data_IF_545820944703
#
_entry.id   IF_545820944703
#
_cell.length_a   1.000
_cell.length_b   1.000
_cell.length_c   1.000
_cell.angle_alpha   90.00
_cell.angle_beta   90.00
_cell.angle_gamma   90.00
#
_symmetry.space_group_name_H-M   'P 1'
#
loop_
_entity.id
_entity.type
_entity.pdbx_description
1 polymer ?
#
# COMPACT_ATOMS: atom_id res chain seq x y z
N UNK A 1 -2.67 4.76 -4.27
CA UNK A 1 -1.45 3.94 -3.68
C UNK A 1 -0.47 3.01 -5.08
N UNK A 2 0.50 2.90 -4.26
CA UNK A 2 1.60 2.33 -5.23
C UNK A 2 1.63 1.38 -5.64
N UNK A 3 1.68 0.77 -6.66
CA UNK A 3 1.96 -0.86 -6.83
C UNK A 3 2.98 -1.69 -7.20
N UNK A 4 2.51 -2.93 -8.03
CA UNK A 4 3.92 -3.84 -8.50
C UNK A 4 4.75 -3.11 -9.67
N UNK A 5 4.33 -2.22 -10.25
CA UNK A 5 4.54 -1.74 -11.40
C UNK A 5 5.40 -0.15 -11.38
N UNK A 6 5.62 0.46 -10.17
CA UNK A 6 5.87 1.39 -9.50
C UNK A 6 6.40 0.83 -8.73
N UNK A 7 7.03 -0.13 -8.22
CA UNK A 7 7.63 -0.56 -6.95
C UNK A 7 9.05 -0.35 -7.04
N UNK A 8 10.09 -0.17 -7.77
CA UNK A 8 11.40 0.16 -8.23
C UNK A 8 11.79 1.39 -8.25
N UNK A 9 10.34 2.26 -9.04
CA UNK A 9 10.84 3.72 -9.05
C UNK A 9 10.25 4.30 -8.11
N UNK A 10 9.58 4.01 -7.25
CA UNK A 10 8.90 4.52 -5.70
C UNK A 10 10.43 4.21 -4.69
N UNK A 11 11.20 2.92 -4.83
CA UNK A 11 12.17 2.70 -3.69
C UNK A 11 13.30 3.76 -4.80
N UNK A 12 13.29 3.63 -5.87
CA UNK A 12 14.37 4.35 -6.45
C UNK A 12 14.14 6.87 -5.77
N UNK A 13 12.83 6.90 -5.97
CA UNK A 13 12.69 8.07 -5.62
C UNK A 13 13.03 8.20 -3.99
N UNK A 14 12.43 7.03 -3.06
CA UNK A 14 12.99 7.47 -1.57
C UNK A 14 13.99 7.47 -1.04
N UNK A 15 14.88 6.49 -2.26
CA UNK A 15 16.48 7.10 -1.91
C UNK A 15 17.15 7.89 -2.29
N UNK A 16 16.83 8.67 -3.39
CA UNK A 16 17.13 9.92 -4.19
C UNK A 16 16.67 10.86 -3.41
N UNK A 17 15.60 11.02 -2.53
CA UNK A 17 15.11 12.06 -1.75
C UNK A 17 15.83 11.92 -0.34
N UNK A 18 16.28 10.76 0.45
CA UNK A 18 17.15 10.83 1.32
C UNK A 18 18.69 11.30 1.07
N UNK A 19 18.91 10.84 0.15
CA UNK A 19 20.43 11.26 -0.23
C UNK A 19 20.58 13.09 -0.65
N UNK A 20 19.21 13.62 -1.14
CA UNK A 20 19.24 14.93 -1.31
C UNK A 20 18.98 15.43 0.32
N UNK A 21 18.45 15.02 0.44
CA UNK A 21 18.43 15.67 2.00
C UNK A 21 19.44 15.48 2.81
N UNK A 22 20.42 14.24 2.51
CA UNK A 22 21.49 14.37 3.58
C UNK A 22 22.52 15.22 2.80
N UNK A 23 22.84 15.61 1.79
CA UNK A 23 23.42 16.50 0.73
C UNK A 23 23.16 17.71 1.10
N UNK A 24 21.90 18.19 1.56
CA UNK A 24 21.43 19.82 1.80
C UNK A 24 22.05 19.62 2.91
N UNK A 25 21.52 19.09 4.17
CA UNK A 25 22.74 18.95 5.59
C UNK A 25 23.70 19.48 5.53
N UNK A 26 24.68 18.41 5.00
CA UNK A 26 26.07 18.46 4.97
C UNK A 26 26.40 19.78 4.51
N UNK A 27 25.49 20.62 3.68
CA UNK A 27 25.97 21.42 2.91
C UNK A 27 25.68 22.88 4.01
N UNK A 28 24.47 22.43 4.83
CA UNK A 28 24.67 23.84 5.94
C UNK A 28 25.51 23.32 6.85
N UNK A 29 25.74 22.16 7.21
CA UNK A 29 26.90 22.03 8.09
C UNK A 29 27.86 22.49 7.67
N UNK A 30 28.29 22.13 6.60
CA UNK A 30 29.88 23.26 5.98
C UNK A 30 29.65 24.63 6.49
N UNK A 31 28.72 24.99 6.16
CA UNK A 31 28.28 26.81 5.98
C UNK A 31 28.37 27.36 7.18
N UNK A 32 27.79 26.78 8.32
CA UNK A 32 27.97 26.84 9.53
C UNK A 32 29.31 26.62 10.31
N UNK A 33 30.16 25.72 9.74
CA UNK A 33 31.04 24.98 10.10
C UNK A 33 32.44 26.52 9.71
N UNK A 34 32.01 26.89 8.50
CA UNK A 34 32.61 27.90 7.64
C UNK A 34 32.41 29.07 7.90
N UNK A 35 31.79 29.15 9.10
CA UNK A 35 31.33 30.63 9.44
C UNK A 35 32.33 31.87 9.32
N UNK A 36 31.88 33.10 9.38
CA UNK A 36 32.70 34.22 9.39
C UNK A 36 33.27 33.84 11.04
N UNK A 37 32.22 33.51 12.01
CA UNK A 37 32.89 34.00 13.08
C UNK A 37 34.07 32.72 13.80
N UNK A 38 33.88 31.22 13.06
CA UNK A 38 34.26 30.33 12.86
C UNK A 38 35.95 30.52 12.17
N UNK A 39 35.63 31.04 11.15
CA UNK A 39 36.52 31.58 10.30
C UNK A 39 37.91 33.14 10.84
N UNK A 40 37.42 33.81 11.64
CA UNK A 40 37.85 34.87 12.79
C UNK A 40 38.60 34.00 13.69
N UNK A 41 37.71 33.23 13.93
CA UNK A 41 38.54 32.60 15.58
C UNK A 41 39.95 31.74 15.27
N UNK A 42 39.76 30.69 14.07
CA UNK A 42 40.59 29.98 13.06
C UNK A 42 42.07 30.69 12.85
N UNK A 43 41.43 31.91 12.66
CA UNK A 43 42.94 33.08 12.02
C UNK A 43 43.49 33.69 13.49
N UNK A 44 43.02 33.55 14.84
CA UNK A 44 43.66 34.58 15.90
C UNK A 44 43.24 33.54 16.59
N UNK A 45 43.92 32.26 16.69
CA UNK A 45 44.34 30.81 17.80
C UNK A 45 44.48 31.55 18.83
N UNK A 46 43.62 31.37 20.17
CA UNK A 46 44.25 31.34 21.51
C UNK A 46 44.57 32.67 22.13
N UNK A 47 43.79 33.72 20.99
CA UNK A 47 43.66 35.28 21.51
C UNK A 47 43.40 35.57 22.91
N UNK A 48 43.63 35.76 24.42
CA UNK A 48 43.07 36.14 25.37
C UNK A 48 41.58 36.75 25.18
N UNK A 49 40.77 36.56 26.34
CA UNK A 49 39.51 37.74 26.19
C UNK A 49 40.16 38.66 27.32
N UNK A 50 40.70 39.70 26.64
CA UNK A 50 40.86 41.19 28.10
C UNK A 50 39.95 41.19 28.72
N UNK A 51 39.42 41.36 29.94
CA UNK A 51 38.57 41.27 31.24
C UNK A 51 38.74 43.64 31.10
N UNK A 52 37.79 44.03 31.01
CA UNK A 52 37.44 44.82 31.06
C UNK A 52 37.80 46.06 30.32
N UNK A 53 38.45 45.51 28.69
CA UNK A 53 39.37 46.38 27.69
C UNK A 53 37.84 46.47 26.77
N UNK A 54 37.68 47.84 26.14
CA UNK A 54 36.74 48.20 25.14
C UNK A 54 36.47 46.96 24.38
N UNK A 55 37.37 45.96 24.07
CA UNK A 55 37.08 44.99 22.78
C UNK A 55 36.46 43.69 23.59
N UNK A 56 36.67 43.59 24.91
CA UNK A 56 35.55 42.55 25.79
C UNK A 56 34.35 41.84 25.22
N UNK A 57 33.47 42.89 25.10
CA UNK A 57 32.09 42.65 24.33
C UNK A 57 31.75 41.93 22.97
N UNK A 58 32.52 42.70 22.66
CA UNK A 58 32.78 42.33 21.08
C UNK A 58 33.49 40.82 20.95
N UNK A 59 34.90 40.52 21.44
CA UNK A 59 35.69 39.11 22.02
C UNK A 59 34.68 37.92 22.16
N UNK A 60 33.65 38.40 23.54
CA UNK A 60 32.64 37.68 24.18
C UNK A 60 31.34 37.11 22.96
N UNK A 61 30.81 38.07 22.69
CA UNK A 61 29.60 37.95 20.97
C UNK A 61 30.39 37.12 19.82
N UNK A 62 31.60 37.45 19.87
CA UNK A 62 32.24 36.18 18.67
C UNK A 62 32.65 34.99 19.21
N UNK A 63 32.95 34.60 20.70
CA UNK A 63 33.14 33.49 20.89
C UNK A 63 31.66 32.53 20.93
N UNK A 64 30.31 33.65 21.59
CA UNK A 64 29.18 33.27 21.62
C UNK A 64 28.75 32.76 20.84
N UNK A 65 28.63 33.47 19.07
CA UNK A 65 28.23 33.21 17.66
C UNK A 65 29.12 32.02 17.39
N UNK A 66 30.64 31.84 17.60
CA UNK A 66 31.26 30.62 16.80
C UNK A 66 30.29 29.50 17.59
N UNK A 67 30.68 29.68 19.12
CA UNK A 67 29.88 28.45 19.53
C UNK A 67 28.48 27.94 19.01
N UNK A 68 27.51 28.87 19.06
CA UNK A 68 26.35 28.51 18.43
C UNK A 68 26.53 28.13 16.93
N UNK A 69 26.99 28.31 16.24
CA UNK A 69 27.38 28.38 14.75
C UNK A 69 27.91 26.62 14.70
N UNK A 70 29.26 26.41 15.12
CA UNK A 70 29.58 25.19 15.47
C UNK A 70 28.49 24.10 16.49
N UNK A 71 27.95 24.35 16.85
CA UNK A 71 26.51 23.78 17.59
C UNK A 71 25.29 23.17 16.30
N UNK A 72 25.18 23.83 15.83
CA UNK A 72 24.25 23.73 14.64
C UNK A 72 25.19 23.12 13.10
N UNK A 73 26.28 23.06 13.66
CA UNK A 73 27.15 22.44 12.45
C UNK A 73 26.96 21.07 12.73
N UNK A 74 27.05 20.44 14.14
CA UNK A 74 27.33 19.33 14.36
C UNK A 74 25.67 18.81 14.09
N UNK A 75 24.43 19.40 14.64
CA UNK A 75 23.05 18.89 14.55
C UNK A 75 23.06 18.74 13.14
N UNK A 76 23.68 19.42 11.91
CA UNK A 76 23.30 19.39 10.46
C UNK A 76 24.12 17.53 10.47
N UNK A 77 25.01 17.73 10.38
CA UNK A 77 26.20 16.54 10.82
C UNK A 77 25.24 15.49 11.16
N UNK A 78 24.81 15.61 12.22
CA UNK A 78 24.14 14.00 12.50
C UNK A 78 23.20 14.43 11.94
N UNK A 79 22.47 14.79 11.30
CA UNK A 79 21.05 14.63 10.42
C UNK A 79 21.58 14.23 8.73
N UNK A 80 22.62 14.64 8.46
CA UNK A 80 23.00 13.87 7.27
C UNK A 80 23.56 12.57 7.57
N UNK A 81 23.88 12.24 8.33
CA UNK A 81 24.41 11.04 8.92
C UNK A 81 22.81 10.22 9.13
N UNK A 82 22.02 10.73 9.56
CA UNK A 82 20.82 9.89 9.26
C UNK A 82 20.62 9.44 8.10
N UNK A 83 20.29 10.68 7.17
CA UNK A 83 19.46 10.54 5.84
C UNK A 83 20.50 9.77 5.08
N UNK A 84 22.01 9.62 5.64
CA UNK A 84 23.02 8.99 4.34
C UNK A 84 22.29 7.79 4.89
N UNK A 85 22.21 6.96 6.65
CA UNK A 85 22.10 5.61 6.85
C UNK A 85 21.20 5.19 6.54
N UNK A 86 19.32 6.24 6.55
CA UNK A 86 18.64 5.71 5.70
C UNK A 86 18.43 5.10 4.08
N UNK A 87 19.00 6.30 3.54
CA UNK A 87 19.57 5.78 1.97
C UNK A 87 19.85 4.39 1.83
N UNK A 88 20.92 3.69 3.28
CA UNK A 88 22.14 2.58 2.65
C UNK A 88 21.15 1.70 3.32
N UNK A 89 19.65 2.08 3.90
CA UNK A 89 19.38 0.76 4.46
C UNK A 89 18.14 0.49 3.69
N UNK A 90 17.85 1.46 2.30
CA UNK A 90 16.61 1.35 1.63
C UNK A 90 17.57 0.38 0.06
N UNK A 91 18.97 0.78 0.23
CA UNK A 91 19.74 0.30 -0.85
C UNK A 91 20.09 -1.28 -0.30
N UNK A 92 20.14 -1.60 1.08
CA UNK A 92 20.81 -2.77 1.32
C UNK A 92 20.02 -3.62 2.32
N UNK A 93 18.82 -2.83 2.00
CA UNK A 93 17.51 -3.74 2.70
C UNK A 93 17.39 -5.55 2.22
N UNK A 94 17.55 -5.98 2.91
CA UNK A 94 17.34 -7.58 3.13
C UNK A 94 15.36 -8.09 3.00
N UNK A 95 15.12 -7.37 2.77
CA UNK A 95 13.19 -7.56 2.85
C UNK A 95 13.28 -7.14 1.46
N UNK A 96 12.56 -8.92 0.94
CA UNK A 96 11.67 -9.09 -0.18
C UNK A 96 10.24 -8.56 0.22
N UNK A 97 9.92 -7.92 -0.37
CA UNK A 97 8.51 -7.38 -0.35
C UNK A 97 7.86 -7.96 -0.99
N UNK A 98 6.06 -8.43 -0.75
CA UNK A 98 4.86 -9.00 -2.11
C UNK A 98 4.93 -8.39 -3.38
N UNK A 99 5.04 -7.07 -3.12
CA UNK A 99 4.81 -5.76 -4.22
C UNK A 99 5.75 -5.99 -5.29
N UNK A 100 7.18 -6.77 -4.73
CA UNK A 100 8.25 -6.63 -5.86
C UNK A 100 7.69 -7.52 -7.51
N UNK A 101 7.95 -6.92 -8.02
CA UNK A 101 8.09 -8.17 -9.61
C UNK A 101 8.87 -8.75 -9.55
N UNK A 102 10.06 -8.89 -9.09
CA UNK A 102 11.08 -10.18 -8.99
C UNK A 102 11.25 -10.60 -7.42
N UNK A 103 9.99 -10.65 -7.04
CA UNK A 103 9.79 -10.92 -5.35
C UNK A 103 9.72 -12.73 -5.48
N UNK A 104 9.39 -13.57 -6.87
CA UNK A 104 9.59 -14.91 -6.38
C UNK A 104 11.37 -15.11 -6.98
N UNK A 105 12.40 -14.47 -7.85
CA UNK A 105 13.34 -14.85 -8.04
C UNK A 105 14.80 -14.13 -7.08
N UNK A 106 14.38 -13.30 -6.11
CA UNK A 106 14.86 -12.84 -4.93
C UNK A 106 15.09 -13.78 -3.77
N UNK A 107 14.02 -14.60 -3.98
CA UNK A 107 13.40 -15.77 -2.84
C UNK A 107 14.07 -16.79 -3.31
N UNK A 108 14.23 -17.65 -4.80
CA UNK A 108 14.71 -18.68 -4.97
C UNK A 108 16.48 -18.15 -5.14
N UNK A 109 16.99 -16.88 -4.83
CA UNK A 109 18.57 -16.72 -4.60
C UNK A 109 18.72 -16.89 -3.52
N UNK A 110 18.38 -16.68 -2.32
CA UNK A 110 17.85 -16.33 -1.25
C UNK A 110 18.31 -17.88 -1.10
N UNK A 111 17.21 -18.77 -1.18
CA UNK A 111 16.88 -19.96 -0.97
C UNK A 111 18.66 -20.59 -1.11
N UNK A 112 18.97 -20.37 -2.56
CA UNK A 112 20.32 -20.83 -3.07
C UNK A 112 21.23 -20.84 -1.91
N UNK A 113 21.58 -19.23 -1.24
CA UNK A 113 22.27 -18.81 -0.42
C UNK A 113 21.84 -19.68 0.95
N UNK A 114 20.77 -20.18 1.17
CA UNK A 114 21.17 -20.77 2.27
C UNK A 114 21.02 -22.30 2.28
N UNK A 115 20.98 -22.77 1.08
CA UNK A 115 21.42 -24.21 1.12
C UNK A 115 23.20 -24.20 0.71
N UNK A 116 23.62 -23.21 0.65
CA UNK A 116 25.56 -23.24 0.49
C UNK A 116 25.78 -23.13 2.20
N UNK A 117 24.72 -21.97 2.72
CA UNK A 117 24.93 -21.71 4.36
C UNK A 117 24.57 -23.28 5.05
N UNK A 118 24.12 -24.36 4.68
CA UNK A 118 23.64 -25.72 5.06
C UNK A 118 25.00 -26.37 5.29
N UNK A 119 25.53 -25.75 3.50
CA UNK A 119 26.65 -27.08 3.65
C UNK A 119 27.81 -26.19 3.89
N UNK A 120 27.74 -25.53 4.37
CA UNK A 120 28.96 -25.05 5.33
C UNK A 120 29.32 -25.42 6.92
N UNK A 121 27.43 -25.01 7.23
CA UNK A 121 27.72 -25.25 8.82
C UNK A 121 27.73 -27.07 9.09
N UNK A 122 27.33 -28.00 7.66
CA UNK A 122 27.33 -29.15 7.98
C UNK A 122 29.10 -29.41 7.92
N UNK A 123 29.99 -29.40 7.14
CA UNK A 123 31.13 -28.93 6.45
C UNK A 123 31.97 -28.50 7.81
N UNK A 124 31.40 -27.91 8.95
CA UNK A 124 32.56 -27.38 10.13
C UNK A 124 31.91 -28.55 11.31
N UNK A 125 32.91 -28.92 11.68
CA UNK A 125 33.12 -30.21 12.53
C UNK A 125 32.55 -29.72 14.07
N UNK A 126 32.52 -28.58 14.59
CA UNK A 126 32.01 -27.95 15.72
C UNK A 126 30.48 -27.44 15.89
N UNK A 127 29.97 -27.64 14.92
CA UNK A 127 28.41 -27.07 14.34
C UNK A 127 27.81 -27.78 15.51
N UNK A 128 26.88 -27.24 15.52
CA UNK A 128 25.50 -27.17 16.88
C UNK A 128 24.34 -27.94 16.03
N UNK A 129 23.63 -29.03 16.72
CA UNK A 129 22.55 -29.36 16.04
C UNK A 129 21.39 -28.06 16.00
N UNK A 130 21.08 -26.96 16.97
CA UNK A 130 20.14 -25.87 16.51
C UNK A 130 20.53 -25.02 15.38
N UNK A 131 21.94 -24.71 15.21
CA UNK A 131 22.39 -24.20 13.97
C UNK A 131 21.35 -24.94 12.48
N UNK A 132 21.86 -26.44 12.64
CA UNK A 132 21.10 -26.70 11.14
C UNK A 132 19.54 -26.72 10.92
N UNK A 133 19.00 -26.97 12.69
CA UNK A 133 17.45 -26.99 12.64
C UNK A 133 17.29 -25.37 12.22
N UNK A 134 18.13 -24.21 12.31
CA UNK A 134 17.38 -22.94 12.07
C UNK A 134 17.35 -22.92 10.50
N UNK A 135 18.73 -23.06 9.93
CA UNK A 135 18.43 -23.17 8.69
C UNK A 135 17.59 -24.03 8.02
N UNK A 136 17.32 -25.46 8.15
CA UNK A 136 16.15 -25.79 7.74
C UNK A 136 15.15 -25.42 7.87
N UNK A 137 14.56 -25.19 9.25
CA UNK A 137 13.47 -23.78 9.15
C UNK A 137 13.18 -23.04 8.90
N UNK A 138 14.03 -21.43 7.78
CA UNK A 138 14.45 -20.62 7.13
C UNK A 138 14.34 -21.13 5.63
N UNK A 139 14.33 -22.33 5.51
CA UNK A 139 14.68 -23.21 3.97
C UNK A 139 13.16 -23.36 3.78
N UNK A 140 12.70 -24.09 4.81
CA UNK A 140 11.10 -24.23 4.90
C UNK A 140 10.30 -23.59 4.56
N UNK A 141 10.42 -22.19 5.26
CA UNK A 141 9.51 -20.97 4.99
C UNK A 141 9.68 -20.45 3.55
N UNK A 142 10.86 -20.79 3.24
CA UNK A 142 11.45 -19.49 2.11
C UNK A 142 10.27 -20.42 0.85
N UNK A 143 10.52 -22.05 1.50
CA UNK A 143 9.16 -22.57 0.05
C UNK A 143 8.52 -22.50 0.07
N UNK A 144 7.78 -22.36 1.12
CA UNK A 144 6.40 -22.59 1.37
C UNK A 144 6.02 -21.42 0.65
N UNK A 145 6.82 -19.72 0.85
CA UNK A 145 6.78 -18.33 0.57
C UNK A 145 6.71 -18.56 -1.26
N UNK A 146 7.72 -19.41 -1.55
CA UNK A 146 7.70 -19.26 -3.04
C UNK A 146 6.16 -20.21 -3.25
N UNK A 147 6.25 -21.23 -3.37
CA UNK A 147 4.92 -21.72 -3.31
C UNK A 147 3.56 -20.98 -3.30
N UNK A 148 3.30 -19.93 -2.25
CA UNK A 148 2.42 -18.90 -2.19
C UNK A 148 2.09 -18.39 -3.44
N UNK A 149 3.42 -17.49 -3.49
CA UNK A 149 3.53 -16.56 -4.87
C UNK A 149 3.13 -17.35 -5.70
N UNK A 150 4.03 -18.17 -6.42
CA UNK A 150 3.78 -19.04 -7.85
C UNK A 150 2.81 -19.52 -7.74
N UNK A 151 1.25 -20.02 -6.91
CA UNK A 151 0.00 -20.33 -7.18
C UNK A 151 -0.62 -19.06 -7.13
N UNK A 152 -0.65 -17.79 -6.53
CA UNK A 152 -1.05 -16.16 -6.84
C UNK A 152 -0.98 -16.20 -8.28
N UNK A 153 0.47 -16.18 -8.93
CA UNK A 153 0.37 -15.85 -10.21
C UNK A 153 0.06 -16.69 -11.27
N UNK A 154 -0.42 -18.24 -11.02
CA UNK A 154 -1.34 -19.01 -11.70
C UNK A 154 -2.64 -18.58 -11.68
N UNK A 155 -3.12 -18.04 -10.74
CA UNK A 155 -4.19 -18.03 -10.78
C UNK A 155 -4.73 -16.61 -11.81
N UNK A 156 -4.78 -16.90 -12.67
CA UNK A 156 -6.09 -15.99 -13.94
C UNK A 156 -7.23 -15.66 -12.69
N UNK A 157 -7.39 -14.40 -12.80
CA UNK A 157 -8.89 -14.23 -12.42
C UNK A 157 -9.55 -13.30 -13.27
N UNK A 158 -10.69 -14.00 -13.88
CA UNK A 158 -11.50 -12.82 -14.72
C UNK A 158 -12.19 -12.21 -13.80
N UNK A 159 -12.21 -10.51 -15.09
CA UNK A 159 -13.27 -9.11 -14.12
C UNK A 159 -14.70 -10.34 -14.01
N UNK A 160 -14.91 -10.20 -13.12
CA UNK A 160 -16.07 -10.13 -12.38
C UNK A 160 -17.16 -8.96 -12.26
N UNK A 161 -18.18 -9.04 -13.23
CA UNK A 161 -19.32 -7.79 -12.88
C UNK A 161 -20.75 -7.99 -11.95
N UNK A 162 -20.90 -7.15 -11.50
CA UNK A 162 -21.79 -7.37 -10.12
C UNK A 162 -23.12 -6.66 -10.11
N UNK A 163 -23.68 -6.61 -9.47
CA UNK A 163 -24.69 -5.57 -9.39
C UNK A 163 -24.42 -3.90 -8.85
N UNK A 164 -24.40 -3.11 -9.77
CA UNK A 164 -23.83 -1.88 -9.64
C UNK A 164 -22.35 -1.89 -9.81
N UNK A 165 -21.24 -2.76 -10.20
CA UNK A 165 -20.21 -2.16 -10.31
C UNK A 165 -19.58 -3.75 -10.67
N UNK A 166 -17.43 -3.34 -11.30
CA UNK A 166 -17.10 -4.56 -11.65
C UNK A 166 -16.60 -4.85 -10.79
N UNK A 167 -15.81 -5.78 -10.70
CA UNK A 167 -14.67 -6.53 -9.85
C UNK A 167 -13.42 -6.74 -10.83
N UNK A 168 -12.86 -5.41 -10.77
CA UNK A 168 -11.18 -5.89 -11.65
C UNK A 168 -9.64 -6.44 -10.88
N UNK A 169 -9.46 -7.13 -11.19
CA UNK A 169 -8.15 -8.15 -10.79
C UNK A 169 -6.53 -6.82 -11.82
N UNK A 170 -6.08 -6.40 -11.12
CA UNK A 170 -5.16 -5.00 -11.42
C UNK A 170 -3.97 -6.07 -10.81
N UNK A 171 -3.44 -7.05 -11.93
CA UNK A 171 -1.56 -7.67 -11.88
C UNK A 171 -0.57 -6.45 -11.81
N UNK A 172 -0.85 -5.26 -11.86
CA UNK A 172 0.05 -4.28 -12.46
C UNK A 172 0.07 -3.54 -10.74
N UNK A 173 -0.76 -3.32 -10.00
CA UNK A 173 -0.85 -3.00 -8.83
C UNK A 173 -1.34 -3.68 -7.59
N UNK A 174 -1.15 -5.43 -7.76
CA UNK A 174 -1.25 -6.57 -7.22
C UNK A 174 -2.40 -6.26 -6.01
N UNK A 175 -3.38 -5.96 -6.33
CA UNK A 175 -4.76 -5.38 -5.83
C UNK A 175 -6.01 -5.78 -6.71
N UNK A 176 -6.93 -6.30 -5.17
CA UNK A 176 -8.44 -6.70 -6.21
C UNK A 176 -9.05 -5.08 -5.99
N UNK A 177 -9.61 -4.43 -7.56
CA UNK A 177 -10.29 -3.33 -6.79
C UNK A 177 -12.20 -3.58 -7.34
N UNK A 178 -12.53 -2.79 -6.27
CA UNK A 178 -13.78 -2.72 -6.62
C UNK A 178 -14.79 -1.69 -6.69
N UNK A 179 -14.68 -1.23 -8.27
CA UNK A 179 -15.15 -0.19 -9.06
C UNK A 179 -16.85 -0.40 -9.21
N UNK A 180 -17.70 0.66 -8.81
CA UNK A 180 -18.92 1.00 -8.35
C UNK A 180 -19.35 2.21 -9.17
N UNK A 181 -19.92 1.82 -9.92
CA UNK A 181 -20.63 2.69 -10.85
C UNK A 181 -21.64 4.11 -9.77
N UNK A 182 -21.56 4.02 -8.86
CA UNK A 182 -22.03 5.02 -7.96
C UNK A 182 -21.74 5.14 -6.72
N UNK A 183 -21.87 6.14 -5.86
CA UNK A 183 -21.60 5.82 -4.40
C UNK A 183 -22.25 5.04 -3.93
N UNK A 184 -22.14 3.75 -3.35
CA UNK A 184 -22.29 2.49 -2.88
C UNK A 184 -23.00 2.99 -1.45
N UNK A 185 -24.09 1.92 -1.21
CA UNK A 185 -25.18 2.28 0.13
C UNK A 185 -24.37 2.19 1.36
N UNK A 186 -24.67 2.55 2.49
CA UNK A 186 -24.05 2.57 3.30
C UNK A 186 -24.06 1.42 4.19
N UNK A 187 -25.05 0.69 4.31
CA UNK A 187 -24.77 -1.35 4.61
C UNK A 187 -23.55 -1.62 3.45
N UNK A 188 -23.60 -1.50 2.27
CA UNK A 188 -22.28 -1.91 1.65
C UNK A 188 -21.09 -1.20 1.79
N UNK A 189 -21.09 -0.21 2.29
CA UNK A 189 -19.79 0.26 2.51
C UNK A 189 -19.35 -0.29 3.90
N UNK A 190 -20.13 -0.58 4.69
CA UNK A 190 -19.88 -0.61 6.27
C UNK A 190 -19.19 -2.51 5.89
N UNK A 191 -20.07 -3.42 5.46
CA UNK A 191 -19.60 -4.21 4.67
C UNK A 191 -18.40 -4.70 4.01
N UNK A 192 -18.13 -3.62 2.96
CA UNK A 192 -16.79 -3.05 2.56
C UNK A 192 -15.59 -3.30 3.55
N UNK A 193 -15.57 -1.82 4.48
CA UNK A 193 -14.78 -2.33 5.46
C UNK A 193 -14.54 -3.26 6.52
N UNK A 194 -15.70 -3.81 6.96
CA UNK A 194 -15.64 -4.82 7.64
C UNK A 194 -14.76 -6.11 6.93
N UNK A 195 -14.67 -6.19 5.81
CA UNK A 195 -14.20 -7.01 4.98
C UNK A 195 -12.69 -6.71 5.03
N UNK A 196 -12.25 -5.42 5.69
CA UNK A 196 -11.03 -5.45 5.05
C UNK A 196 -10.80 -4.30 3.33
N UNK A 197 -11.53 -4.08 2.79
CA UNK A 197 -11.70 -2.72 1.76
C UNK A 197 -11.17 -1.84 2.15
N UNK A 198 -10.31 -0.89 1.60
CA UNK A 198 -10.15 0.18 1.45
C UNK A 198 -10.16 1.75 0.57
N UNK A 199 -10.87 2.61 0.55
CA UNK A 199 -11.57 3.42 -0.93
C UNK A 199 -9.98 4.36 -1.03
N UNK A 200 -9.80 3.85 -2.32
CA UNK A 200 -8.46 4.73 -2.84
C UNK A 200 -8.93 6.08 -3.46
N UNK A 201 -8.76 7.40 -3.23
CA UNK A 201 -9.06 8.23 -3.73
C UNK A 201 -8.20 8.61 -5.30
N UNK A 202 -7.09 7.96 -5.41
CA UNK A 202 -6.45 7.81 -6.81
C UNK A 202 -7.25 7.40 -8.08
N UNK A 203 -7.93 6.41 -7.68
CA UNK A 203 -8.03 5.14 -8.15
C UNK A 203 -9.74 4.89 -8.35
N UNK A 204 -10.53 5.93 -7.62
CA UNK A 204 -12.05 5.89 -7.31
C UNK A 204 -12.64 4.56 -7.15
N UNK A 205 -11.77 3.67 -6.20
CA UNK A 205 -12.07 2.04 -6.17
C UNK A 205 -11.79 1.49 -4.91
N UNK A 206 -12.34 0.97 -4.21
CA UNK A 206 -12.69 -0.06 -2.55
C UNK A 206 -11.20 -1.17 -3.31
N UNK A 207 -10.47 -0.95 -2.17
CA UNK A 207 -9.03 -2.17 -2.76
C UNK A 207 -8.73 -2.76 -1.48
N UNK A 208 -8.16 -3.53 -1.67
CA UNK A 208 -7.05 -4.96 -1.22
C UNK A 208 -6.16 -5.36 -1.44
N UNK A 209 -4.79 -5.67 -0.98
CA UNK A 209 -4.18 -6.80 -1.23
C UNK A 209 -4.67 -7.96 -1.96
N UNK A 210 -3.68 -8.35 -3.42
CA UNK A 210 -4.22 -9.39 -4.11
C UNK A 210 -3.74 -10.70 -2.94
N UNK A 211 -4.37 -11.47 -2.31
CA UNK A 211 -3.95 -12.57 -1.69
C UNK A 211 -5.15 -13.69 -1.55
N UNK A 212 -4.88 -15.29 -1.36
CA UNK A 212 -5.80 -16.07 -1.44
C UNK A 212 -7.33 -16.01 -0.73
N UNK A 213 -7.00 -15.72 0.46
CA UNK A 213 -8.09 -14.92 1.40
C UNK A 213 -8.74 -13.78 1.05
N UNK A 214 -8.07 -12.77 0.17
CA UNK A 214 -8.88 -11.63 -0.56
C UNK A 214 -9.67 -12.21 -1.69
N UNK A 215 -9.00 -12.80 -2.36
CA UNK A 215 -10.29 -13.64 -3.55
C UNK A 215 -11.25 -14.17 -2.84
N UNK A 216 -10.99 -15.41 -1.56
CA UNK A 216 -12.46 -16.24 -1.16
C UNK A 216 -12.94 -14.87 -0.66
N UNK A 217 -12.60 -13.50 0.19
CA UNK A 217 -13.53 -12.32 0.47
C UNK A 217 -14.35 -11.78 -0.37
N UNK A 218 -13.31 -11.83 -1.19
CA UNK A 218 -13.84 -11.13 -2.35
C UNK A 218 -15.69 -11.83 -2.98
N UNK A 219 -15.30 -13.41 -3.46
CA UNK A 219 -16.40 -14.15 -4.02
C UNK A 219 -18.11 -13.97 -2.73
N UNK A 220 -17.53 -14.60 -1.38
CA UNK A 220 -18.48 -14.29 -0.28
C UNK A 220 -19.29 -13.04 -0.47
N UNK A 221 -17.98 -12.01 -0.61
CA UNK A 221 -18.94 -10.75 -0.55
C UNK A 221 -20.20 -10.20 -2.21
N UNK A 222 -19.40 -10.93 -2.89
CA UNK A 222 -20.11 -10.94 -4.05
C UNK A 222 -21.42 -11.65 -3.90
N UNK A 223 -21.29 -12.71 -3.21
CA UNK A 223 -22.21 -13.18 -3.20
C UNK A 223 -23.73 -13.03 -1.91
N UNK A 224 -22.91 -12.62 -1.37
CA UNK A 224 -23.94 -12.43 0.43
C UNK A 224 -24.18 -10.75 0.63
N UNK A 225 -23.75 -10.12 -0.63
CA UNK A 225 -24.42 -8.58 -0.36
C UNK A 225 -24.57 -8.14 -2.07
N UNK A 226 -24.08 -8.21 -3.09
CA UNK A 226 -23.75 -7.66 -4.39
C UNK A 226 -25.01 -8.52 -5.11
N UNK A 227 -25.33 -9.31 -5.10
CA UNK A 227 -26.29 -10.44 -5.56
C UNK A 227 -27.33 -10.32 -4.89
N UNK A 228 -28.15 -10.09 -4.00
CA UNK A 228 -29.15 -9.88 -2.88
C UNK A 228 -29.93 -9.31 -3.90
N UNK A 229 -29.95 -8.45 -4.65
CA UNK A 229 -30.64 -7.78 -5.33
C UNK A 229 -31.63 -8.14 -6.12
N UNK A 230 -31.03 -9.08 -6.85
CA UNK A 230 -31.52 -10.04 -8.05
C UNK A 230 -32.60 -10.91 -7.47
N UNK A 231 -32.79 -11.84 -6.17
CA UNK A 231 -33.43 -12.79 -5.84
C UNK A 231 -34.75 -12.05 -5.08
N UNK A 232 -34.58 -10.83 -4.66
CA UNK A 232 -36.14 -10.35 -4.44
C UNK A 232 -36.75 -9.79 -5.51
N UNK A 233 -36.25 -9.18 -6.89
CA UNK A 233 -36.83 -8.74 -8.21
C UNK A 233 -37.48 -9.98 -8.81
N UNK A 234 -36.89 -11.03 -9.08
CA UNK A 234 -37.24 -12.28 -9.70
C UNK A 234 -38.24 -13.19 -8.43
N UNK A 235 -38.64 -13.06 -7.07
CA UNK A 235 -38.98 -13.59 -6.33
C UNK A 235 -40.65 -12.69 -6.50
N UNK A 236 -40.58 -11.37 -6.70
CA UNK A 236 -41.67 -10.24 -6.76
C UNK A 236 -42.32 -10.53 -7.99
N UNK A 237 -41.23 -10.52 -9.52
CA UNK A 237 -41.45 -11.24 -10.95
C UNK A 237 -43.12 -12.76 -10.59
N UNK A 238 -41.64 -13.38 -9.82
CA UNK A 238 -42.43 -15.19 -9.76
C UNK A 238 -43.90 -14.89 -8.88
N UNK A 239 -43.91 -13.99 -8.19
CA UNK A 239 -45.49 -13.72 -7.47
C UNK A 239 -45.82 -13.34 -8.23
N UNK A 240 -45.78 -12.01 -8.97
CA UNK A 240 -46.77 -11.63 -9.88
C UNK A 240 -47.32 -11.86 -10.87
N UNK A 241 -46.67 -12.89 -11.99
CA UNK A 241 -46.64 -14.23 -12.68
C UNK A 241 -47.43 -15.07 -12.12
N UNK A 242 -47.08 -15.16 -10.81
CA UNK A 242 -48.09 -16.49 -9.72
C UNK A 242 -49.58 -15.88 -9.72
N UNK A 243 -49.46 -14.92 -9.16
CA UNK A 243 -50.51 -14.35 -9.27
C UNK A 243 -51.25 -14.24 -10.57
N UNK A 244 -51.25 -13.33 -11.37
CA UNK A 244 -51.65 -13.35 -13.03
C UNK A 244 -52.36 -15.03 -13.36
N UNK A 245 -51.48 -15.64 -13.41
CA UNK A 245 -51.97 -17.12 -13.74
C UNK A 245 -52.74 -17.51 -12.92
N UNK A 246 -53.48 -17.05 -11.60
CA UNK A 246 -53.62 -17.57 -10.82
C UNK A 246 -55.40 -16.70 -11.28
N UNK A 247 -55.92 -15.83 -11.81
CA UNK A 247 -56.52 -14.83 -12.31
C UNK A 247 -56.77 -15.19 -13.22
N UNK A 248 -56.55 -15.87 -14.24
CA UNK A 248 -56.54 -16.49 -15.26
C UNK A 248 -57.53 -18.09 -15.13
N UNK A 249 -57.23 -18.93 -13.83
CA UNK A 249 -58.14 -19.79 -14.06
C UNK A 249 -59.51 -19.50 -13.03
N UNK A 250 -60.11 -17.90 -13.01
CA UNK A 250 -61.17 -17.61 -12.16
C UNK A 250 -61.77 -16.22 -11.55
N UNK A 251 -61.98 -15.97 -13.14
CA UNK A 251 -63.26 -15.23 -13.05
C UNK A 251 -63.72 -14.39 -14.38
N UNK A 252 -64.56 -14.69 -14.72
CA UNK A 252 -65.77 -14.47 -16.02
C UNK A 252 -66.07 -12.92 -15.43
N UNK A 253 -65.43 -11.71 -16.00
CA UNK A 253 -66.05 -9.96 -16.48
C UNK A 253 -65.91 -9.71 -14.93
N UNK A 254 -65.12 -8.51 -14.78
CA UNK A 254 -66.03 -7.40 -15.05
C UNK A 254 -65.01 -6.34 -14.31
N UNK A 255 -64.98 -5.62 -15.87
CA UNK A 255 -64.37 -3.66 -15.25
C UNK A 255 -63.34 -3.78 -14.54
N UNK A 256 -62.66 -3.83 -13.83
CA UNK A 256 -61.08 -3.14 -13.17
C UNK A 256 -60.15 -3.71 -13.84
N UNK A 257 -59.89 -4.26 -15.18
CA UNK A 257 -58.99 -4.99 -16.23
C UNK A 257 -58.28 -3.56 -16.71
N UNK A 258 -59.21 -2.42 -16.95
CA UNK A 258 -58.78 -1.53 -18.10
C UNK A 258 -58.05 -0.19 -16.58
N UNK A 259 -57.46 -0.67 -15.48
CA UNK A 259 -57.16 -0.01 -14.88
C UNK A 259 -55.39 -0.06 -15.07
N UNK A 260 -55.84 -1.39 -14.47
CA UNK A 260 -54.20 -2.35 -14.68
C UNK A 260 -53.44 -2.37 -15.98
N UNK A 261 -54.05 -2.26 -17.01
CA UNK A 261 -53.02 -2.49 -18.44
C UNK A 261 -52.71 -0.84 -18.58
N UNK A 262 -53.28 0.11 -18.22
CA UNK A 262 -52.87 1.53 -17.90
C UNK A 262 -51.60 1.44 -16.77
N UNK A 263 -51.36 1.00 -16.11
CA UNK A 263 -50.52 0.88 -15.05
C UNK A 263 -49.11 0.18 -15.60
N UNK A 264 -49.48 -1.09 -16.51
CA UNK A 264 -48.20 -1.44 -17.31
C UNK A 264 -47.67 -1.22 -18.25
N UNK A 265 -48.65 -0.11 -19.22
CA UNK A 265 -48.37 0.54 -20.19
C UNK A 265 -47.55 1.51 -19.76
N UNK A 266 -47.73 2.83 -18.40
CA UNK A 266 -46.85 3.74 -17.78
C UNK A 266 -45.76 3.25 -17.99
N UNK A 267 -45.71 2.00 -16.95
CA UNK A 267 -43.93 1.61 -16.64
C UNK A 267 -43.10 1.12 -17.56
N UNK A 268 -44.05 0.77 -19.13
CA UNK A 268 -42.96 0.72 -19.80
C UNK A 268 -42.41 1.79 -20.35
N UNK A 269 -43.35 2.98 -21.12
CA UNK A 269 -43.18 4.06 -21.77
C UNK A 269 -42.10 5.15 -20.40
N UNK A 270 -42.16 4.85 -19.45
CA UNK A 270 -41.34 5.44 -18.51
C UNK A 270 -39.51 4.36 -18.49
N UNK A 271 -39.35 3.56 -18.81
CA UNK A 271 -38.22 2.86 -19.43
C UNK A 271 -37.64 3.02 -20.69
N UNK A 272 -38.54 3.64 -21.50
CA UNK A 272 -38.08 3.99 -22.67
C UNK A 272 -37.95 5.28 -23.02
N UNK A 273 -37.20 6.28 -22.06
CA UNK A 273 -37.03 7.70 -22.02
C UNK A 273 -35.80 7.92 -21.55
N UNK A 274 -34.82 6.70 -21.25
CA UNK A 274 -33.39 6.95 -21.05
C UNK A 274 -32.72 6.36 -22.37
N UNK A 275 -32.30 7.17 -23.25
CA UNK A 275 -30.90 7.21 -23.70
C UNK A 275 -30.01 8.25 -23.65
#
# INVERSE_FOLDING_TARGET
MGGRADYEERREARKLRYEELSKKAEERSSQYSNSRANRILAMTPGQPILIGHHSERKARRLHERAWGDTRKSIEEDKKSKYYSDRADTVENSKVIYNDDPNAIQKLKDKLECLEKQKELIKADEEHTSWQLQNIGARMRETKRRIARLEKLEKIEFKDIEFTGGKAIYNKDINRIQLIFDGIPDENIRTALKSKGFHWSRREGAWQREFNENTIKTTSILIRDVLNKEQEQEDEEYESLVGVLCRIDEGMENSQEDEELEYEVCRFENEKGNYK
#
